data_IF_214352332549
#
_entry.id   IF_214352332549
#
_cell.length_a   1.000
_cell.length_b   1.000
_cell.length_c   1.000
_cell.angle_alpha   90.00
_cell.angle_beta   90.00
_cell.angle_gamma   90.00
#
_symmetry.space_group_name_H-M   'P 1'
#
loop_
_entity.id
_entity.type
_entity.pdbx_description
1 polymer ?
#
# COMPACT_ATOMS: atom_id res chain seq x y z
N UNK A 1 -30.94 8.23 -11.52
CA UNK A 1 -31.82 8.34 -12.57
C UNK A 1 -31.26 6.45 -12.98
N UNK A 2 -31.58 6.48 -14.17
CA UNK A 2 -30.67 5.16 -14.41
C UNK A 2 -29.11 5.20 -15.26
N UNK A 3 -28.21 4.55 -14.81
CA UNK A 3 -26.98 4.77 -15.31
C UNK A 3 -26.17 3.76 -16.50
N UNK A 4 -25.56 4.36 -17.01
CA UNK A 4 -24.70 3.55 -17.89
C UNK A 4 -23.07 3.37 -17.71
N UNK A 5 -22.73 2.16 -17.78
CA UNK A 5 -21.36 2.07 -17.40
C UNK A 5 -21.16 1.22 -18.34
N UNK A 6 -20.23 1.69 -19.85
CA UNK A 6 -19.80 1.18 -20.67
C UNK A 6 -20.38 0.13 -21.27
N UNK A 7 -21.62 0.37 -21.61
CA UNK A 7 -23.13 -0.92 -22.31
C UNK A 7 -23.93 -1.42 -21.26
N UNK A 8 -23.76 -1.17 -20.25
CA UNK A 8 -23.78 -1.85 -18.65
C UNK A 8 -25.02 -1.05 -18.54
N UNK A 9 -26.54 -1.22 -18.57
CA UNK A 9 -27.46 -0.10 -17.64
C UNK A 9 -27.92 -0.81 -16.40
N UNK A 10 -27.37 0.00 -15.19
CA UNK A 10 -27.81 0.00 -14.13
C UNK A 10 -28.81 0.99 -13.70
N UNK A 11 -30.27 0.12 -13.19
CA UNK A 11 -31.22 0.90 -13.39
C UNK A 11 -31.37 1.65 -11.89
N UNK A 12 -32.18 2.61 -11.74
CA UNK A 12 -32.20 3.57 -10.59
C UNK A 12 -32.78 2.30 -9.06
N UNK A 13 -32.13 3.15 -7.98
CA UNK A 13 -32.01 2.55 -6.46
C UNK A 13 -31.89 1.36 -6.61
N UNK A 14 -30.47 1.21 -7.32
CA UNK A 14 -29.21 -0.06 -7.12
C UNK A 14 -28.14 0.81 -6.77
N UNK A 15 -27.08 -0.47 -5.42
CA UNK A 15 -26.18 -0.05 -5.24
C UNK A 15 -24.93 -0.23 -6.35
N UNK A 16 -23.92 0.30 -6.38
CA UNK A 16 -22.84 0.25 -7.10
C UNK A 16 -21.66 -0.05 -6.21
N UNK A 17 -20.73 -0.93 -6.25
CA UNK A 17 -19.45 -1.10 -5.38
C UNK A 17 -18.17 -1.69 -6.30
N UNK A 18 -17.40 -0.72 -6.21
CA UNK A 18 -16.25 -0.53 -7.16
C UNK A 18 -14.55 -1.57 -5.55
N UNK A 19 -14.70 -2.31 -6.34
CA UNK A 19 -13.21 -3.05 -5.34
C UNK A 19 -12.24 -2.59 -5.98
N UNK A 20 -10.76 -2.09 -5.59
CA UNK A 20 -9.51 -2.21 -5.96
C UNK A 20 -8.90 -3.30 -6.02
N UNK A 21 -8.78 -4.31 -5.53
CA UNK A 21 -8.53 -5.82 -5.10
C UNK A 21 -8.04 -6.02 -6.31
N UNK A 22 -9.23 -6.50 -7.49
CA UNK A 22 -8.86 -7.26 -8.51
C UNK A 22 -7.79 -6.54 -9.67
N UNK A 23 -7.90 -5.41 -9.53
CA UNK A 23 -7.12 -4.44 -10.24
C UNK A 23 -5.75 -3.99 -9.78
N UNK A 24 -5.58 -4.35 -8.10
CA UNK A 24 -4.45 -4.43 -7.65
C UNK A 24 -3.69 -5.47 -7.38
N UNK A 25 -4.21 -6.83 -8.07
CA UNK A 25 -3.39 -8.00 -7.83
C UNK A 25 -3.63 -8.77 -9.24
N UNK A 26 -3.73 -8.02 -10.32
CA UNK A 26 -4.29 -8.14 -11.34
C UNK A 26 -2.27 -8.72 -12.28
N UNK A 27 -2.10 -9.79 -12.36
CA UNK A 27 -0.50 -10.43 -13.10
C UNK A 27 -0.49 -9.65 -14.27
N UNK A 28 -1.75 -9.74 -14.82
CA UNK A 28 -1.65 -9.07 -16.65
C UNK A 28 -1.03 -7.32 -16.58
N UNK A 29 -1.26 -6.72 -15.17
CA UNK A 29 -0.68 -5.38 -14.79
C UNK A 29 0.57 -4.92 -14.54
N UNK A 30 0.38 -6.48 -13.10
CA UNK A 30 1.90 -5.99 -12.36
C UNK A 30 2.91 -7.13 -12.60
N UNK A 31 2.49 -8.20 -13.51
CA UNK A 31 3.89 -9.06 -13.91
C UNK A 31 3.90 -8.97 -15.05
N UNK A 32 4.66 -7.83 -16.13
CA UNK A 32 4.77 -7.54 -17.21
C UNK A 32 6.39 -7.88 -17.56
N UNK A 33 7.33 -8.27 -16.48
CA UNK A 33 8.69 -8.55 -16.31
C UNK A 33 8.41 -9.91 -15.84
N UNK A 34 9.69 -10.62 -16.44
CA UNK A 34 10.38 -12.18 -15.89
C UNK A 34 10.39 -12.30 -14.85
N UNK A 35 9.80 -11.19 -13.77
CA UNK A 35 9.92 -12.16 -12.23
C UNK A 35 8.75 -12.09 -11.97
N UNK A 36 7.73 -13.01 -11.52
CA UNK A 36 6.36 -13.11 -11.21
C UNK A 36 6.34 -13.04 -9.85
N UNK A 37 6.95 -12.57 -9.02
CA UNK A 37 7.20 -12.83 -7.89
C UNK A 37 6.45 -11.14 -7.78
N UNK A 38 5.31 -10.66 -6.93
CA UNK A 38 5.28 -9.40 -6.53
C UNK A 38 6.63 -8.65 -5.58
N UNK A 39 7.07 -7.81 -6.56
CA UNK A 39 8.31 -7.29 -6.25
C UNK A 39 7.80 -5.68 -6.03
N UNK A 40 8.03 -5.13 -4.63
CA UNK A 40 7.86 -3.59 -4.78
C UNK A 40 8.81 -2.51 -5.65
N UNK A 41 9.82 -3.54 -6.07
CA UNK A 41 10.55 -2.91 -6.84
C UNK A 41 10.64 -2.45 -8.65
N UNK A 42 9.21 -3.37 -9.09
CA UNK A 42 9.01 -3.46 -10.52
C UNK A 42 8.35 -2.04 -10.88
N UNK A 43 8.48 -0.69 -10.20
CA UNK A 43 8.29 0.43 -10.33
C UNK A 43 9.48 1.30 -10.49
N UNK A 44 10.36 0.64 -10.97
CA UNK A 44 12.14 1.13 -11.28
C UNK A 44 12.20 1.62 -12.27
N UNK A 45 11.45 3.11 -12.82
CA UNK A 45 12.20 3.77 -14.16
C UNK A 45 11.31 5.05 -14.32
N UNK A 46 10.25 5.30 -13.74
CA UNK A 46 9.60 6.57 -14.57
C UNK A 46 9.75 7.42 -13.08
N UNK A 47 9.76 8.66 -13.08
CA UNK A 47 9.95 9.96 -12.60
C UNK A 47 8.89 9.94 -11.53
N UNK A 48 8.94 10.19 -10.30
CA UNK A 48 8.12 10.22 -9.26
C UNK A 48 6.53 10.84 -9.40
N UNK A 49 5.41 9.85 -10.79
CA UNK A 49 4.50 10.10 -10.27
C UNK A 49 3.97 10.11 -9.18
N UNK A 50 3.17 11.41 -8.40
CA UNK A 50 2.84 11.14 -6.86
C UNK A 50 2.47 9.76 -6.41
N UNK A 51 3.11 9.70 -5.39
CA UNK A 51 2.84 7.71 -5.03
C UNK A 51 1.26 7.96 -4.82
N UNK A 52 0.30 8.62 -5.02
CA UNK A 52 -1.07 8.46 -4.45
C UNK A 52 -1.62 8.25 -6.33
N UNK A 53 -1.31 8.20 -6.66
CA UNK A 53 -1.48 7.61 -8.55
C UNK A 53 -0.60 7.22 -9.26
N UNK A 54 -0.65 6.08 -9.37
CA UNK A 54 0.23 5.06 -10.38
C UNK A 54 1.15 5.70 -11.70
N UNK A 55 2.13 5.23 -12.20
CA UNK A 55 2.74 5.15 -13.06
C UNK A 55 1.23 5.57 -14.34
N UNK A 56 1.53 6.72 -14.72
CA UNK A 56 0.72 6.58 -16.29
C UNK A 56 -0.05 5.51 -17.40
N UNK A 57 1.09 4.61 -17.10
CA UNK A 57 0.45 3.34 -17.90
C UNK A 57 -0.08 2.22 -17.28
N UNK A 58 -0.64 2.62 -15.88
CA UNK A 58 -1.83 2.05 -15.07
C UNK A 58 -2.70 2.85 -14.42
N UNK A 59 -2.99 3.97 -15.11
CA UNK A 59 -4.11 4.77 -14.83
C UNK A 59 -5.34 4.26 -14.39
N UNK A 60 -6.12 4.57 -13.10
CA UNK A 60 -7.17 3.81 -12.42
C UNK A 60 -6.86 2.15 -12.10
N UNK A 61 -6.00 2.08 -12.52
CA UNK A 61 -5.59 0.60 -12.24
C UNK A 61 -4.89 0.41 -10.50
N UNK A 62 -4.30 1.39 -9.89
CA UNK A 62 -3.38 1.79 -8.61
C UNK A 62 -4.55 3.12 -7.83
N UNK A 63 -5.22 2.40 -6.56
CA UNK A 63 -6.48 3.34 -6.41
C UNK A 63 -6.37 2.71 -4.95
N UNK A 64 -4.90 2.84 -4.34
CA UNK A 64 -5.33 2.53 -2.57
C UNK A 64 -5.87 3.54 -1.65
N UNK A 65 -6.52 5.04 -2.12
CA UNK A 65 -6.97 5.63 -1.56
C UNK A 65 -8.43 6.41 -2.25
N UNK A 66 -8.72 5.03 -3.05
CA UNK A 66 -10.08 5.30 -3.87
C UNK A 66 -9.78 6.47 -4.82
N UNK A 67 -10.58 6.76 -5.72
CA UNK A 67 -10.24 7.50 -6.45
C UNK A 67 -11.85 8.95 -6.78
N UNK A 68 -11.63 10.21 -7.95
CA UNK A 68 -12.61 11.07 -8.03
C UNK A 68 -12.91 11.83 -6.68
N UNK A 69 -13.89 12.38 -6.56
CA UNK A 69 -14.18 13.27 -5.82
C UNK A 69 -14.35 12.75 -4.35
N UNK A 70 -14.26 11.28 -4.26
CA UNK A 70 -14.47 10.56 -2.84
C UNK A 70 -13.52 9.85 -2.73
N UNK A 71 -12.05 10.59 -3.58
CA UNK A 71 -10.68 10.06 -2.96
C UNK A 71 -10.36 10.32 -1.49
N UNK A 72 -9.93 9.46 -0.74
CA UNK A 72 -9.15 9.46 0.79
C UNK A 72 -8.52 11.31 0.70
N UNK A 73 -9.04 11.64 1.27
CA UNK A 73 -8.47 13.01 2.06
C UNK A 73 -7.33 13.56 2.88
N UNK A 74 -6.92 12.21 3.53
CA UNK A 74 -6.03 12.04 3.91
C UNK A 74 -5.23 11.55 3.68
N UNK A 75 -5.47 11.07 1.97
CA UNK A 75 -4.04 10.66 1.37
C UNK A 75 -2.27 10.92 1.88
N UNK A 76 -2.49 12.36 1.62
CA UNK A 76 -1.15 13.03 1.60
C UNK A 76 -0.60 12.55 3.07
N UNK A 77 -1.34 13.50 4.10
CA UNK A 77 -0.93 12.49 5.87
C UNK A 77 -0.70 11.10 6.05
N UNK A 78 -1.10 10.87 5.37
CA UNK A 78 -1.20 8.99 5.56
C UNK A 78 0.51 8.79 5.06
N UNK A 79 0.76 9.28 3.80
CA UNK A 79 1.70 9.61 2.97
C UNK A 79 3.02 9.55 3.88
N UNK A 80 3.22 11.07 4.53
CA UNK A 80 4.03 11.95 5.22
C UNK A 80 4.61 10.54 6.31
N UNK A 81 3.23 10.35 7.72
CA UNK A 81 2.99 9.57 8.79
C UNK A 81 3.50 8.36 8.24
N UNK A 82 3.04 6.99 7.23
CA UNK A 82 3.61 6.02 7.22
C UNK A 82 5.67 6.21 6.99
N UNK A 83 6.38 6.88 6.19
CA UNK A 83 7.58 7.45 5.71
C UNK A 83 8.27 7.22 6.97
N UNK A 84 7.56 8.64 7.78
CA UNK A 84 8.53 9.07 8.75
C UNK A 84 8.17 7.34 9.92
N UNK A 85 7.28 7.51 10.21
CA UNK A 85 6.95 5.85 11.33
C UNK A 85 8.41 4.70 10.74
N UNK A 86 8.27 4.85 9.19
CA UNK A 86 9.20 3.56 8.88
C UNK A 86 10.61 3.72 8.89
N UNK A 87 11.02 5.24 8.57
CA UNK A 87 11.97 5.95 8.75
C UNK A 87 12.61 5.59 10.12
N UNK A 88 12.12 5.90 11.20
CA UNK A 88 12.22 5.64 12.75
C UNK A 88 12.62 4.58 12.87
N UNK A 89 11.75 3.36 12.92
CA UNK A 89 11.92 2.06 12.41
C UNK A 89 13.03 1.63 12.10
N UNK A 90 13.38 1.97 10.73
CA UNK A 90 14.60 1.61 9.97
C UNK A 90 16.24 2.12 10.62
N UNK A 91 15.67 3.72 11.09
CA UNK A 91 17.18 4.31 11.81
C UNK A 91 17.39 3.32 12.96
N UNK A 92 16.32 3.62 13.99
CA UNK A 92 16.42 3.66 15.44
C UNK A 92 16.29 1.72 15.42
N UNK A 93 16.10 0.62 14.80
CA UNK A 93 15.95 -0.13 15.46
C UNK A 93 16.75 -1.52 14.36
N UNK A 94 17.09 -2.62 14.92
CA UNK A 94 16.59 -4.03 14.04
C UNK A 94 15.78 -4.52 14.32
N UNK A 95 14.80 -4.88 13.55
CA UNK A 95 13.43 -5.94 13.30
C UNK A 95 13.95 -6.99 12.18
N UNK A 96 14.02 -8.03 13.34
CA UNK A 96 13.77 -9.36 12.91
C UNK A 96 11.78 -9.81 12.97
N UNK A 97 11.91 -10.54 11.91
CA UNK A 97 10.14 -11.14 11.84
C UNK A 97 10.56 -12.27 11.93
N UNK A 98 9.84 -13.13 12.89
CA UNK A 98 9.90 -14.43 13.84
C UNK A 98 8.95 -15.26 13.04
N UNK A 99 8.23 -14.70 11.67
CA UNK A 99 7.09 -15.78 11.16
C UNK A 99 7.60 -15.84 9.84
N UNK A 100 7.47 -17.49 9.13
CA UNK A 100 7.49 -17.47 7.77
C UNK A 100 6.53 -16.98 7.26
N UNK A 101 6.86 -15.67 6.54
CA UNK A 101 6.76 -14.49 5.57
C UNK A 101 5.73 -15.68 4.41
N UNK A 102 6.07 -16.66 3.87
CA UNK A 102 5.68 -17.40 3.23
C UNK A 102 4.31 -18.01 3.41
N UNK A 103 3.84 -18.45 4.77
CA UNK A 103 3.04 -18.41 5.66
C UNK A 103 1.70 -17.53 5.87
N UNK A 104 2.45 -16.30 5.73
CA UNK A 104 1.31 -15.36 6.15
C UNK A 104 0.00 -14.62 5.51
N UNK A 105 -1.47 -15.11 5.78
CA UNK A 105 -2.43 -14.79 5.24
C UNK A 105 -2.75 -13.67 5.62
N UNK A 106 -3.66 -13.22 4.55
CA UNK A 106 -4.43 -12.17 4.99
C UNK A 106 -5.88 -12.53 5.61
N UNK A 107 -6.58 -11.89 6.45
CA UNK A 107 -7.67 -11.78 6.97
C UNK A 107 -8.86 -10.99 6.14
N UNK A 108 -9.97 -12.29 6.02
CA UNK A 108 -10.71 -11.75 5.23
C UNK A 108 -12.19 -10.50 5.98
N UNK A 109 -11.59 -10.51 7.46
CA UNK A 109 -12.64 -10.43 8.32
C UNK A 109 -12.59 -8.48 8.00
N UNK A 110 -12.23 -8.00 7.89
CA UNK A 110 -12.06 -6.34 7.21
C UNK A 110 -12.00 -6.29 5.64
N UNK A 111 -12.43 -7.35 5.14
CA UNK A 111 -12.45 -6.87 3.86
C UNK A 111 -13.20 -6.19 3.36
N UNK A 112 -12.98 -5.00 2.08
CA UNK A 112 -14.16 -3.85 1.57
C UNK A 112 -13.84 -2.76 2.76
N UNK A 113 -12.84 -3.06 3.68
CA UNK A 113 -13.38 -1.98 5.08
C UNK A 113 -12.05 -1.35 5.16
N UNK A 114 -11.23 -1.16 4.19
CA UNK A 114 -9.70 -0.25 4.37
C UNK A 114 -8.48 -1.63 4.30
N UNK A 115 -7.82 -1.21 5.16
CA UNK A 115 -6.78 -2.19 5.40
C UNK A 115 -7.12 -3.69 5.78
N UNK A 116 -6.36 -4.64 4.80
CA UNK A 116 -6.54 -5.93 5.04
C UNK A 116 -5.40 -5.89 6.24
N UNK A 117 -5.46 -6.39 7.10
CA UNK A 117 -4.64 -7.34 8.41
C UNK A 117 -4.03 -8.61 8.24
N UNK A 118 -3.17 -9.31 8.75
CA UNK A 118 -2.58 -10.57 8.76
C UNK A 118 -3.41 -11.04 9.53
N UNK A 119 -3.99 -12.32 8.94
CA UNK A 119 -5.36 -13.71 9.63
C UNK A 119 -4.70 -13.57 11.48
N UNK A 120 -3.28 -13.46 11.77
CA UNK A 120 -2.58 -14.21 12.86
C UNK A 120 -1.85 -12.65 13.77
N UNK A 121 -1.55 -12.76 14.79
CA UNK A 121 -0.45 -11.90 15.07
C UNK A 121 0.93 -12.48 14.81
N UNK A 122 2.17 -11.74 14.04
CA UNK A 122 3.03 -11.52 13.30
C UNK A 122 4.12 -11.13 14.50
N UNK A 123 4.64 -11.99 14.91
CA UNK A 123 5.91 -12.40 15.92
C UNK A 123 6.79 -11.65 15.57
N UNK A 124 7.35 -9.99 15.78
CA UNK A 124 8.62 -9.71 15.61
C UNK A 124 9.40 -9.57 16.73
N UNK A 125 10.69 -9.76 16.62
CA UNK A 125 12.06 -8.87 17.75
C UNK A 125 12.62 -7.68 17.11
N UNK A 126 12.19 -6.61 17.85
CA UNK A 126 12.60 -5.38 17.74
C UNK A 126 13.70 -4.50 19.27
N UNK A 127 14.95 -4.47 18.46
CA UNK A 127 16.36 -4.02 19.20
C UNK A 127 16.88 -2.71 18.70
N UNK A 128 16.44 -1.82 20.07
CA UNK A 128 17.29 -0.38 19.54
C UNK A 128 18.90 -0.55 18.95
N UNK A 129 18.89 0.05 18.29
CA UNK A 129 20.48 0.47 17.68
C UNK A 129 20.83 1.63 18.66
N UNK A 130 22.45 0.86 19.16
CA UNK A 130 23.17 0.71 20.38
C UNK A 130 23.87 2.96 20.24
N UNK A 131 23.99 3.28 18.72
CA UNK A 131 24.33 4.46 18.63
C UNK A 131 23.01 5.42 17.76
N UNK A 132 23.40 6.58 18.84
CA UNK A 132 22.84 7.98 18.56
C UNK A 132 22.03 8.06 17.01
N UNK A 133 21.27 8.79 17.09
CA UNK A 133 20.88 9.20 15.70
C UNK A 133 21.61 10.49 15.17
N UNK A 134 22.18 10.34 14.90
CA UNK A 134 23.24 11.61 13.89
C UNK A 134 21.68 12.15 12.98
N UNK A 135 22.05 13.83 13.57
CA UNK A 135 21.13 13.93 12.59
C UNK A 135 22.07 15.29 12.27
N UNK A 136 23.04 15.17 11.20
CA UNK A 136 23.67 16.19 11.16
C UNK A 136 25.34 15.49 11.61
N UNK A 137 26.16 16.52 11.92
CA UNK A 137 27.40 16.63 13.02
C UNK A 137 27.04 16.14 14.17
N UNK A 138 26.04 16.30 15.01
CA UNK A 138 25.74 16.16 16.09
C UNK A 138 25.08 14.71 16.35
N UNK A 139 25.40 13.96 17.47
CA UNK A 139 25.09 12.41 17.70
C UNK A 139 24.00 13.06 18.89
N UNK A 140 22.48 12.56 18.63
CA UNK A 140 21.73 12.82 19.95
C UNK A 140 21.69 11.37 20.41
N UNK A 141 22.61 11.52 21.78
CA UNK A 141 22.21 10.14 22.55
C UNK A 141 20.71 10.49 23.30
N UNK A 142 20.11 9.85 22.92
CA UNK A 142 19.35 9.74 24.21
C UNK A 142 19.40 8.88 25.85
#
# INVERSE_FOLDING_TARGET
MDMDIHGYRIPRNHYVASSPIPSHMDPAIWSTDQNADYSPSSSRSEPEEEFTAGPASHAGAWMPFGGGYHACPGRRFAKVIAMLSTMMLVIGYDVEVLADVKQLQVSMRNFGFGVSRPAERVKARIKRRGDGILVGDNLLKC
#
